data_IF_183024744567
#
_entry.id   IF_183024744567
#
_cell.length_a   1.000
_cell.length_b   1.000
_cell.length_c   1.000
_cell.angle_alpha   90.00
_cell.angle_beta   90.00
_cell.angle_gamma   90.00
#
_symmetry.space_group_name_H-M   'P 1'
#
loop_
_entity.id
_entity.type
_entity.pdbx_description
1 polymer ?
#
# COMPACT_ATOMS: atom_id res chain seq x y z
N UNK A 1 10.79 10.12 10.66
CA UNK A 1 11.06 11.69 10.46
C UNK A 1 10.43 11.61 12.22
N UNK A 2 9.13 11.51 13.01
CA UNK A 2 8.87 11.33 13.79
C UNK A 2 9.82 10.34 14.96
N UNK A 3 9.85 9.35 14.12
CA UNK A 3 10.43 7.92 15.56
C UNK A 3 12.49 8.60 15.52
N UNK A 4 12.41 10.03 14.99
CA UNK A 4 14.15 10.23 15.37
C UNK A 4 13.77 11.59 15.86
N UNK A 5 12.79 12.08 16.31
CA UNK A 5 12.40 12.89 17.61
C UNK A 5 12.69 14.00 16.73
N UNK A 6 11.88 14.27 15.23
CA UNK A 6 11.13 15.65 15.02
C UNK A 6 10.02 15.78 14.54
N UNK A 7 9.54 17.30 15.13
CA UNK A 7 8.12 17.24 14.89
C UNK A 7 7.80 17.94 13.81
N UNK A 8 6.75 16.38 13.32
CA UNK A 8 6.40 15.98 12.22
C UNK A 8 5.01 16.54 12.05
N UNK A 9 4.97 17.36 10.72
CA UNK A 9 3.42 17.80 10.49
C UNK A 9 3.11 17.03 9.09
N UNK A 10 1.77 16.70 9.38
CA UNK A 10 1.48 16.22 8.43
C UNK A 10 0.25 16.28 7.24
N UNK A 11 0.09 16.74 5.84
CA UNK A 11 -0.80 17.40 5.50
C UNK A 11 -1.37 16.38 4.66
N UNK A 12 -2.79 16.19 4.95
CA UNK A 12 -3.45 15.31 3.90
C UNK A 12 -4.82 15.83 3.49
N UNK A 13 -5.28 15.49 2.02
CA UNK A 13 -6.71 15.87 1.90
C UNK A 13 -7.34 15.45 2.23
N UNK A 14 -7.74 14.07 2.87
CA UNK A 14 -8.95 13.64 3.31
C UNK A 14 -9.15 13.41 5.07
N UNK A 15 -9.87 12.46 5.54
CA UNK A 15 -10.07 12.69 6.57
C UNK A 15 -8.78 11.57 7.16
N UNK A 16 -9.09 10.73 6.76
CA UNK A 16 -7.41 9.23 6.76
C UNK A 16 -6.70 9.23 6.15
N UNK A 17 -5.09 8.87 6.02
CA UNK A 17 -4.12 8.51 5.02
C UNK A 17 -4.12 7.27 4.71
N UNK A 18 -3.90 6.71 3.60
CA UNK A 18 -3.77 4.97 3.29
C UNK A 18 -5.47 4.91 2.34
N UNK A 19 -5.98 5.90 1.81
CA UNK A 19 -7.36 5.95 1.30
C UNK A 19 -7.66 4.79 0.43
N UNK A 20 -6.81 4.07 0.01
CA UNK A 20 -6.82 2.90 -0.89
C UNK A 20 -6.69 1.67 -0.33
N UNK A 21 -6.30 1.53 0.83
CA UNK A 21 -6.21 0.33 2.08
C UNK A 21 -7.76 0.05 2.55
N UNK A 22 -8.01 -0.92 3.41
CA UNK A 22 -9.10 -1.29 3.49
C UNK A 22 -9.12 -0.05 4.89
N UNK A 23 -10.83 0.30 5.12
CA UNK A 23 -10.55 0.96 6.21
C UNK A 23 -10.63 1.34 7.72
N UNK A 24 -10.44 -0.02 7.99
CA UNK A 24 -9.74 -0.25 9.34
C UNK A 24 -8.24 0.10 9.20
N UNK A 25 -7.50 0.09 8.01
CA UNK A 25 -6.18 0.14 7.94
C UNK A 25 -5.81 1.57 8.19
N UNK A 26 -6.84 2.42 7.42
CA UNK A 26 -6.87 4.17 7.63
C UNK A 26 -7.47 4.49 8.83
N UNK A 27 -8.00 4.31 9.22
CA UNK A 27 -8.54 4.48 10.45
C UNK A 27 -7.36 4.12 11.73
N UNK A 28 -6.73 2.91 11.63
CA UNK A 28 -5.79 2.61 12.98
C UNK A 28 -4.51 3.43 12.96
N UNK A 29 -4.46 3.16 11.43
CA UNK A 29 -3.40 4.15 11.31
C UNK A 29 -3.11 5.50 11.63
N UNK A 30 -4.36 5.84 11.05
CA UNK A 30 -4.19 7.45 11.46
C UNK A 30 -4.48 7.86 12.61
N UNK A 31 -4.91 7.38 13.97
CA UNK A 31 -5.45 7.27 15.17
C UNK A 31 -3.69 7.07 15.73
N UNK A 32 -2.81 5.71 15.28
CA UNK A 32 -1.93 5.63 15.83
C UNK A 32 -0.55 6.70 15.84
N UNK A 33 -0.25 7.47 14.70
CA UNK A 33 -0.24 8.34 14.33
C UNK A 33 -0.07 9.48 14.83
N UNK A 34 -1.39 9.81 14.89
CA UNK A 34 -1.82 10.96 15.98
C UNK A 34 -1.29 10.95 17.63
N UNK A 35 -1.64 9.50 18.05
CA UNK A 35 -1.12 8.89 19.35
C UNK A 35 0.48 9.30 19.78
N UNK A 36 1.13 9.31 18.20
CA UNK A 36 2.72 9.06 18.31
C UNK A 36 3.24 10.22 18.44
N UNK A 37 2.50 11.66 18.29
CA UNK A 37 2.52 12.61 18.19
C UNK A 37 2.68 13.49 17.17
N UNK A 38 2.31 12.99 15.99
CA UNK A 38 2.65 13.19 14.28
C UNK A 38 0.72 14.00 14.40
N UNK A 39 1.65 15.38 14.31
CA UNK A 39 0.25 16.74 13.57
C UNK A 39 0.18 16.04 12.22
N UNK A 40 -1.38 15.27 12.45
CA UNK A 40 -2.30 15.62 11.20
C UNK A 40 -3.34 16.63 10.79
N UNK A 41 -2.89 17.41 9.89
CA UNK A 41 -3.85 18.62 9.19
C UNK A 41 -4.41 17.63 8.32
N UNK A 42 -5.75 17.30 8.55
CA UNK A 42 -7.03 16.78 7.88
C UNK A 42 -7.95 17.44 6.63
N UNK A 43 -8.19 17.21 5.66
CA UNK A 43 -8.60 17.80 4.68
C UNK A 43 -8.02 19.21 4.06
N UNK A 44 -6.92 18.89 4.38
CA UNK A 44 -5.92 20.04 4.11
C UNK A 44 -6.12 20.07 1.73
N UNK A 45 -6.35 21.48 1.56
CA UNK A 45 -6.68 21.44 0.08
C UNK A 45 -5.38 21.69 -0.25
N UNK A 46 -4.28 22.49 -0.31
CA UNK A 46 -3.52 22.99 -0.86
C UNK A 46 -2.76 24.47 -0.03
N UNK A 47 -1.34 24.33 -0.11
CA UNK A 47 -0.84 25.48 0.14
C UNK A 47 -0.61 26.38 -0.49
N UNK A 48 -0.94 27.89 -0.18
CA UNK A 48 -1.13 29.31 -1.03
C UNK A 48 0.25 29.86 -1.13
N UNK A 49 1.23 29.66 -0.39
CA UNK A 49 2.67 30.25 -0.45
C UNK A 49 3.70 28.97 -0.10
N UNK A 50 4.78 29.37 -0.22
CA UNK A 50 5.85 28.64 0.23
C UNK A 50 7.12 29.82 0.32
N UNK A 51 7.94 29.93 1.55
CA UNK A 51 8.64 31.02 0.98
C UNK A 51 9.84 30.82 1.78
N UNK A 52 11.06 30.63 1.69
CA UNK A 52 12.04 30.44 2.06
C UNK A 52 12.64 31.93 2.75
N UNK A 53 12.24 31.59 4.30
CA UNK A 53 13.08 33.13 5.05
C UNK A 53 14.32 33.13 5.17
N UNK A 54 14.79 31.98 5.64
CA UNK A 54 16.78 31.60 5.95
C UNK A 54 16.86 30.68 5.28
N UNK A 55 18.02 30.70 4.62
CA UNK A 55 18.87 29.28 4.11
C UNK A 55 19.42 29.12 5.07
N UNK A 56 20.00 27.80 5.00
CA UNK A 56 20.68 27.28 6.13
C UNK A 56 20.63 25.43 6.11
N UNK A 57 21.07 24.77 7.06
CA UNK A 57 20.82 23.53 7.46
C UNK A 57 19.98 22.91 8.96
N UNK A 58 19.75 22.17 8.82
CA UNK A 58 18.56 21.77 10.12
C UNK A 58 17.42 23.43 10.48
N UNK A 59 17.94 23.20 11.75
CA UNK A 59 17.40 24.43 12.52
C UNK A 59 18.11 25.74 11.51
N UNK A 60 19.09 25.79 11.61
CA UNK A 60 19.32 26.71 10.94
C UNK A 60 18.80 27.26 9.64
N UNK A 61 17.81 26.34 9.25
CA UNK A 61 16.78 26.85 7.80
C UNK A 61 15.86 27.10 8.06
N UNK A 62 14.73 27.84 7.77
CA UNK A 62 13.44 27.86 7.83
C UNK A 62 12.70 28.74 6.63
N UNK A 63 11.68 27.99 6.63
CA UNK A 63 10.34 28.02 5.08
C UNK A 63 9.40 28.49 6.01
N UNK A 64 8.40 29.05 5.58
CA UNK A 64 7.54 29.57 6.00
C UNK A 64 5.81 28.95 4.96
N UNK A 65 5.26 28.27 5.17
CA UNK A 65 4.39 27.87 4.69
C UNK A 65 2.95 29.10 5.03
N UNK A 66 2.06 29.28 3.92
CA UNK A 66 0.85 29.59 3.70
C UNK A 66 -0.12 29.13 3.60
N UNK A 67 -1.02 28.71 4.19
CA UNK A 67 -2.45 28.12 3.35
C UNK A 67 -3.46 29.38 2.82
N UNK A 68 -4.28 28.47 2.12
CA UNK A 68 -5.63 29.28 1.59
C UNK A 68 -6.42 30.03 2.74
N UNK A 69 -6.68 29.61 3.82
CA UNK A 69 -6.96 30.15 4.89
C UNK A 69 -6.36 31.20 5.28
N UNK A 70 -5.05 31.33 4.91
CA UNK A 70 -4.26 32.53 5.39
C UNK A 70 -3.53 32.10 6.59
N UNK A 71 -3.68 30.76 7.17
CA UNK A 71 -3.03 30.16 8.67
C UNK A 71 -1.64 29.59 7.72
N UNK A 72 -0.76 30.26 9.20
CA UNK A 72 0.84 30.21 8.79
C UNK A 72 1.60 29.08 9.48
N UNK A 73 2.90 28.39 8.76
CA UNK A 73 3.40 27.39 9.73
C UNK A 73 5.01 27.69 9.45
N UNK A 74 5.76 27.53 10.43
CA UNK A 74 7.49 27.17 9.94
C UNK A 74 7.72 26.18 10.11
N UNK A 75 8.54 25.72 9.63
CA UNK A 75 8.97 23.96 9.10
C UNK A 75 10.23 24.60 9.01
N UNK A 76 11.62 23.42 9.09
CA UNK A 76 13.07 23.70 8.46
C UNK A 76 13.25 23.31 7.37
N UNK A 77 12.42 22.42 7.18
CA UNK A 77 12.11 20.97 5.76
C UNK A 77 10.80 20.91 5.54
N UNK A 78 10.37 20.95 4.43
CA UNK A 78 9.43 20.20 3.34
C UNK A 78 9.49 19.20 2.64
N UNK A 79 8.94 17.98 2.70
CA UNK A 79 8.35 17.02 1.54
C UNK A 79 7.40 17.03 1.33
N UNK A 80 7.55 16.80 -0.06
CA UNK A 80 6.17 16.64 -1.03
C UNK A 80 6.58 15.07 -1.31
N UNK A 81 5.27 14.55 -0.97
CA UNK A 81 5.18 13.26 -1.16
C UNK A 81 3.53 12.93 -1.74
N UNK A 82 3.19 13.65 -2.89
CA UNK A 82 1.72 14.53 -3.53
C UNK A 82 1.72 13.26 -4.18
N UNK A 83 2.73 12.34 -5.06
CA UNK A 83 2.37 11.62 -6.23
C UNK A 83 3.49 11.23 -7.12
N UNK A 84 3.74 10.81 -8.05
CA UNK A 84 4.45 10.81 -9.42
C UNK A 84 3.96 10.41 -10.53
N UNK A 85 4.79 11.04 -11.28
CA UNK A 85 4.25 10.64 -13.28
C UNK A 85 5.19 9.95 -13.62
N UNK A 86 4.98 9.42 -15.37
CA UNK A 86 5.48 8.62 -15.06
C UNK A 86 6.79 9.42 -16.72
N UNK A 87 8.11 8.93 -17.00
CA UNK A 87 9.09 9.39 -17.00
C UNK A 87 8.97 9.20 -18.77
N UNK A 88 8.48 9.56 -19.73
CA UNK A 88 8.49 9.82 -20.66
C UNK A 88 8.30 10.94 -21.93
N UNK A 89 8.71 11.96 -21.84
CA UNK A 89 8.86 13.37 -22.06
C UNK A 89 10.01 13.69 -23.15
N UNK A 90 10.81 12.83 -22.59
CA UNK A 90 11.98 13.17 -23.75
C UNK A 90 12.47 11.42 -24.37
N UNK A 91 11.67 10.97 -24.25
CA UNK A 91 11.39 9.73 -25.01
C UNK A 91 11.18 9.81 -26.49
N UNK A 92 10.34 10.75 -26.80
CA UNK A 92 9.83 11.12 -28.10
C UNK A 92 8.71 10.02 -28.80
N UNK A 93 8.43 9.79 -28.08
CA UNK A 93 7.18 8.63 -27.96
C UNK A 93 6.51 8.98 -29.78
N UNK A 94 6.32 9.97 -30.10
CA UNK A 94 5.42 10.46 -30.79
C UNK A 94 6.09 9.94 -32.31
N UNK A 95 7.58 10.07 -32.54
CA UNK A 95 8.17 9.54 -33.81
C UNK A 95 7.91 7.92 -33.97
N UNK A 96 8.19 7.27 -33.00
CA UNK A 96 7.24 5.58 -33.20
C UNK A 96 6.10 5.54 -33.62
N UNK A 97 5.52 6.13 -32.86
CA UNK A 97 3.51 6.43 -32.66
C UNK A 97 3.21 5.19 -31.47
N UNK A 98 4.10 5.16 -30.46
CA UNK A 98 3.66 4.76 -28.70
C UNK A 98 2.51 5.44 -28.70
N UNK A 99 1.62 5.12 -27.91
CA UNK A 99 0.41 5.89 -27.37
C UNK A 99 0.55 5.90 -26.16
N UNK A 100 0.11 6.90 -25.32
CA UNK A 100 -0.53 7.62 -23.55
C UNK A 100 -1.67 7.39 -23.48
N UNK A 101 -1.63 6.55 -22.27
CA UNK A 101 -3.25 6.80 -21.95
C UNK A 101 -3.57 8.69 -21.29
N UNK A 102 -4.67 8.30 -20.74
CA UNK A 102 -4.87 9.97 -20.45
C UNK A 102 -4.13 10.64 -19.37
N UNK A 103 -3.62 9.84 -18.50
CA UNK A 103 -2.69 10.44 -17.60
C UNK A 103 -1.33 9.66 -17.55
N UNK A 104 -1.01 9.92 -18.78
CA UNK A 104 0.33 10.13 -19.83
C UNK A 104 1.53 8.97 -19.70
N UNK A 105 1.02 7.54 -19.28
CA UNK A 105 1.24 6.32 -18.78
C UNK A 105 1.27 5.46 -20.45
N UNK A 106 2.40 4.91 -20.51
CA UNK A 106 2.23 3.68 -21.90
C UNK A 106 1.67 2.91 -21.48
N UNK A 107 0.67 3.46 -22.91
CA UNK A 107 -0.56 2.02 -23.14
C UNK A 107 -0.03 0.59 -23.56
N UNK A 108 -0.30 -0.07 -22.72
CA UNK A 108 0.10 -1.99 -23.41
C UNK A 108 -1.22 -2.83 -22.94
N UNK A 109 -1.04 -3.59 -23.23
CA UNK A 109 -1.74 -4.85 -23.09
C UNK A 109 -0.94 -6.00 -22.41
N UNK A 110 -2.17 -6.91 -21.61
CA UNK A 110 -1.83 -8.07 -20.85
C UNK A 110 -0.38 -8.42 -20.95
N UNK A 111 0.25 -8.40 -22.13
CA UNK A 111 1.36 -9.23 -22.33
C UNK A 111 2.35 -8.04 -22.59
N UNK A 112 2.05 -6.70 -21.79
CA UNK A 112 3.41 -5.81 -21.96
C UNK A 112 3.54 -5.20 -23.54
N UNK A 113 2.81 -5.41 -24.28
CA UNK A 113 2.95 -4.87 -25.50
C UNK A 113 2.49 -3.30 -25.52
N UNK A 114 3.06 -2.38 -26.36
CA UNK A 114 2.60 -1.22 -26.66
C UNK A 114 1.80 -1.05 -27.71
N UNK A 115 1.32 0.24 -28.49
CA UNK A 115 0.37 -0.21 -29.49
C UNK A 115 1.53 -0.16 -30.51
N UNK A 116 2.71 0.00 -31.06
CA UNK A 116 3.55 -0.40 -31.97
C UNK A 116 4.13 -1.79 -31.52
N UNK A 117 4.24 -2.03 -32.39
CA UNK A 117 5.00 -3.85 -33.04
C UNK A 117 6.16 -3.69 -32.68
N UNK A 118 6.51 -4.52 -31.73
CA UNK A 118 7.94 -4.94 -31.04
C UNK A 118 8.52 -3.87 -30.20
N UNK A 119 7.80 -3.20 -29.72
CA UNK A 119 8.52 -1.80 -28.35
C UNK A 119 7.22 -2.43 -27.30
N UNK A 120 7.97 -2.53 -26.29
CA UNK A 120 7.34 -2.91 -24.52
C UNK A 120 7.61 -2.12 -24.14
N UNK A 121 6.59 -2.13 -23.09
CA UNK A 121 6.85 -1.05 -21.68
C UNK A 121 6.21 -1.78 -20.16
N UNK A 122 7.23 -1.62 -19.25
CA UNK A 122 7.11 -2.42 -18.02
C UNK A 122 7.54 -1.28 -17.14
N UNK A 123 6.96 -1.56 -15.64
CA UNK A 123 7.04 -1.05 -14.15
C UNK A 123 5.89 0.25 -14.37
N UNK A 124 6.52 2.02 -13.70
CA UNK A 124 5.86 2.21 -13.11
C UNK A 124 5.32 2.84 -14.38
N UNK A 125 6.04 2.82 -15.38
CA UNK A 125 5.83 3.86 -17.02
C UNK A 125 4.37 3.10 -17.63
N UNK A 126 3.99 2.47 -16.86
CA UNK A 126 2.91 1.62 -17.67
C UNK A 126 1.28 1.97 -16.62
N UNK A 127 1.75 2.35 -15.41
CA UNK A 127 0.66 2.93 -14.44
C UNK A 127 0.25 1.40 -14.26
N UNK A 128 0.39 0.42 -14.64
CA UNK A 128 -0.37 -1.22 -13.54
C UNK A 128 -0.06 -1.03 -12.50
N UNK A 129 0.85 -0.95 -11.75
CA UNK A 129 1.31 -1.02 -10.24
C UNK A 129 3.15 -0.60 -10.24
N UNK A 130 3.56 0.45 -9.59
CA UNK A 130 4.24 0.64 -9.00
C UNK A 130 5.24 0.19 -7.81
N UNK A 131 5.93 -1.17 -8.40
CA UNK A 131 6.25 -1.94 -7.51
C UNK A 131 7.00 -3.00 -8.08
N UNK A 132 8.42 -2.96 -7.52
CA UNK A 132 10.03 -3.32 -7.99
C UNK A 132 9.71 -5.00 -8.00
N UNK A 133 9.25 -5.85 -7.05
CA UNK A 133 8.63 -7.63 -7.87
C UNK A 133 7.80 -7.17 -9.19
N UNK A 134 6.81 -6.29 -9.39
CA UNK A 134 5.66 -6.61 -10.04
C UNK A 134 6.55 -6.03 -11.92
N UNK A 135 7.37 -4.81 -11.45
CA UNK A 135 8.19 -4.87 -12.74
C UNK A 135 9.17 -6.07 -13.01
N UNK A 136 9.84 -6.30 -11.80
CA UNK A 136 10.66 -7.30 -12.49
C UNK A 136 10.45 -8.66 -12.89
N UNK A 137 8.67 -9.14 -11.92
CA UNK A 137 8.50 -10.26 -12.75
C UNK A 137 7.97 -9.99 -14.50
N UNK A 138 7.40 -8.96 -14.67
CA UNK A 138 6.40 -8.65 -15.69
C UNK A 138 7.59 -8.51 -16.66
N UNK A 139 9.14 -8.27 -16.34
CA UNK A 139 10.47 -8.24 -17.28
C UNK A 139 10.97 -9.35 -17.40
N UNK A 140 10.67 -10.30 -16.62
CA UNK A 140 10.99 -12.05 -16.21
C UNK A 140 10.18 -12.63 -17.74
N UNK A 141 9.10 -12.49 -17.61
CA UNK A 141 7.73 -12.86 -18.47
C UNK A 141 7.89 -12.16 -19.34
N UNK A 142 8.02 -10.70 -20.25
CA UNK A 142 8.28 -10.29 -21.52
C UNK A 142 9.56 -11.10 -21.79
N UNK A 143 10.91 -11.17 -20.99
CA UNK A 143 12.06 -12.29 -21.84
C UNK A 143 11.94 -13.06 -22.04
N UNK A 144 11.01 -14.25 -21.65
CA UNK A 144 10.56 -15.28 -21.57
C UNK A 144 9.87 -16.05 -22.95
N UNK A 145 8.85 -14.68 -23.31
CA UNK A 145 7.79 -14.29 -24.67
C UNK A 145 8.80 -14.17 -25.54
N UNK A 146 9.57 -13.14 -25.66
CA UNK A 146 10.47 -12.78 -26.67
C UNK A 146 11.83 -13.59 -27.35
N UNK A 147 12.61 -14.27 -26.09
CA UNK A 147 13.82 -15.21 -26.16
C UNK A 147 13.67 -16.55 -25.85
N UNK A 148 12.84 -17.24 -25.35
CA UNK A 148 12.44 -17.93 -24.55
C UNK A 148 11.76 -19.47 -25.48
N UNK A 149 12.23 -20.27 -25.32
CA UNK A 149 11.34 -21.48 -26.01
C UNK A 149 10.07 -21.62 -26.36
N UNK A 150 9.20 -22.36 -26.99
CA UNK A 150 7.84 -21.55 -28.00
C UNK A 150 7.28 -22.38 -26.41
N UNK A 151 7.05 -23.47 -25.43
CA UNK A 151 6.34 -23.09 -24.31
C UNK A 151 5.64 -21.73 -23.71
N UNK A 152 7.15 -20.94 -23.77
CA UNK A 152 7.03 -19.89 -22.95
C UNK A 152 6.15 -18.23 -23.77
N UNK A 153 5.73 -18.86 -24.71
CA UNK A 153 5.20 -17.71 -26.21
C UNK A 153 4.12 -16.88 -25.44
N UNK A 154 3.50 -17.49 -24.38
CA UNK A 154 2.08 -16.90 -23.85
C UNK A 154 2.68 -16.25 -22.32
N UNK A 155 3.90 -16.49 -21.97
CA UNK A 155 4.19 -15.99 -20.39
C UNK A 155 4.13 -14.46 -20.62
N UNK A 156 2.94 -14.50 -19.32
CA UNK A 156 2.34 -13.51 -18.57
C UNK A 156 2.33 -13.03 -17.22
N UNK A 157 2.13 -12.16 -16.54
CA UNK A 157 2.08 -12.09 -15.09
C UNK A 157 0.42 -12.04 -14.81
N UNK A 158 0.25 -12.04 -13.71
CA UNK A 158 -1.36 -11.69 -13.64
C UNK A 158 -1.14 -10.31 -12.30
N UNK A 159 -2.15 -9.49 -12.44
CA UNK A 159 -1.56 -8.10 -11.77
C UNK A 159 -3.02 -8.46 -10.31
N UNK A 160 -3.15 -9.54 -10.39
CA UNK A 160 -4.61 -10.06 -9.56
C UNK A 160 -3.75 -10.22 -8.12
N UNK A 161 -4.42 -10.02 -6.61
CA UNK A 161 -3.64 -10.27 -5.61
C UNK A 161 -2.23 -10.14 -5.45
N UNK A 162 -1.79 -8.80 -5.89
CA UNK A 162 -0.31 -8.38 -5.42
C UNK A 162 -0.53 -8.27 -4.25
N UNK A 163 0.81 -9.09 -3.29
CA UNK A 163 1.23 -8.60 -1.59
C UNK A 163 1.69 -7.22 -1.68
N UNK A 164 1.42 -6.62 -0.82
CA UNK A 164 1.80 -5.18 -0.36
C UNK A 164 2.04 -4.85 1.11
N UNK A 165 3.28 -4.42 1.25
CA UNK A 165 3.69 -4.03 2.03
C UNK A 165 4.02 -2.41 2.66
N UNK A 166 3.68 -1.72 3.31
CA UNK A 166 4.05 -0.24 3.61
C UNK A 166 4.83 -0.44 4.87
N UNK A 167 5.70 0.09 4.80
CA UNK A 167 7.10 0.12 6.09
C UNK A 167 6.84 1.57 6.67
N UNK A 168 5.18 1.71 7.59
CA UNK A 168 4.80 2.56 8.50
C UNK A 168 4.82 2.46 10.04
N UNK A 169 4.47 2.61 10.83
CA UNK A 169 4.69 2.29 12.06
C UNK A 169 3.40 2.43 12.97
N UNK A 170 2.66 0.96 13.21
CA UNK A 170 3.41 -0.68 12.96
C UNK A 170 3.27 -0.29 11.27
N UNK A 171 3.49 -1.52 10.37
CA UNK A 171 3.92 -2.12 9.15
C UNK A 171 2.37 -2.28 8.66
N UNK A 172 2.25 -1.71 7.95
CA UNK A 172 0.92 -2.57 6.86
C UNK A 172 1.14 -3.52 6.18
N UNK A 173 0.03 -4.75 6.20
CA UNK A 173 0.14 -5.55 4.96
C UNK A 173 -1.09 -5.38 4.33
N UNK A 174 -1.34 -5.75 2.81
CA UNK A 174 -2.55 -5.92 2.56
C UNK A 174 -2.45 -6.82 0.99
N UNK A 175 -3.75 -7.71 0.76
CA UNK A 175 -3.78 -8.94 -0.53
C UNK A 175 -5.37 -8.46 -0.60
N UNK A 176 -5.46 -8.69 -2.12
CA UNK A 176 -7.16 -8.63 -2.46
C UNK A 176 -7.82 -7.07 -2.14
N UNK A 177 -9.02 -7.99 -2.01
CA UNK A 177 -9.89 -6.58 -1.84
C UNK A 177 -10.30 -5.92 -0.46
N UNK A 178 -10.31 -4.72 -0.62
CA UNK A 178 -11.14 -3.89 0.57
C UNK A 178 -12.12 -4.33 0.65
N UNK A 179 -12.64 -4.58 2.24
CA UNK A 179 -13.98 -4.79 2.54
C UNK A 179 -15.49 -3.87 1.40
N UNK A 180 -15.17 -2.86 1.60
CA UNK A 180 -15.96 -1.98 0.70
C UNK A 180 -15.94 -2.76 -0.99
N UNK A 181 -14.74 -3.16 -1.30
CA UNK A 181 -14.91 -3.68 -2.82
C UNK A 181 -15.33 -5.03 -2.89
N UNK A 182 -14.49 -5.78 -1.88
CA UNK A 182 -15.66 -7.30 -1.67
C UNK A 182 -17.27 -6.85 -1.49
N UNK A 183 -17.58 -6.17 -0.45
CA UNK A 183 -18.80 -5.84 -0.58
C UNK A 183 -19.49 -5.24 -1.96
N UNK A 184 -19.29 -4.17 -2.43
CA UNK A 184 -19.60 -3.93 -4.18
C UNK A 184 -19.79 -5.26 -5.32
N UNK A 185 -18.28 -6.18 -5.16
CA UNK A 185 -18.21 -6.82 -6.13
C UNK A 185 -19.25 -7.84 -5.93
N UNK A 186 -19.59 -8.76 -4.51
CA UNK A 186 -20.24 -9.98 -4.19
C UNK A 186 -21.42 -9.59 -3.75
N UNK A 187 -21.83 -8.45 -3.04
CA UNK A 187 -22.88 -7.82 -2.73
C UNK A 187 -22.76 -8.60 -0.83
N UNK A 188 -23.94 -8.05 0.41
CA UNK A 188 -23.29 -7.86 1.53
C UNK A 188 -23.82 -9.26 1.66
N UNK A 189 -24.87 -9.98 1.30
CA UNK A 189 -25.61 -11.20 1.72
C UNK A 189 -24.25 -12.44 1.57
N UNK A 190 -23.16 -12.57 0.91
CA UNK A 190 -22.18 -12.83 0.26
C UNK A 190 -20.43 -12.99 0.50
N UNK A 191 -20.23 -12.06 1.88
CA UNK A 191 -19.19 -11.16 2.53
C UNK A 191 -19.25 -11.96 3.99
N UNK A 192 -18.35 -12.46 4.23
CA UNK A 192 -18.06 -12.46 5.80
C UNK A 192 -16.77 -11.80 5.81
N UNK A 193 -16.72 -11.38 6.94
CA UNK A 193 -15.94 -10.82 7.84
C UNK A 193 -15.04 -11.24 9.35
N UNK A 194 -13.50 -12.09 9.51
CA UNK A 194 -13.02 -11.97 10.26
C UNK A 194 -12.08 -11.37 10.69
N UNK A 195 -12.17 -10.52 12.05
CA UNK A 195 -11.37 -9.70 12.45
C UNK A 195 -10.80 -10.05 14.50
N UNK A 196 -9.72 -9.72 14.12
CA UNK A 196 -9.45 -9.27 15.66
C UNK A 196 -8.41 -8.29 15.79
N UNK A 197 -8.37 -7.83 16.97
CA UNK A 197 -7.45 -6.68 17.67
C UNK A 197 -6.59 -6.87 18.93
N UNK A 198 -5.28 -7.06 18.92
CA UNK A 198 -4.71 -7.43 20.24
C UNK A 198 -3.45 -6.40 19.85
N UNK A 199 -2.96 -6.88 21.21
CA UNK A 199 -1.05 -6.10 21.68
C UNK A 199 -0.18 -7.38 21.36
N UNK A 200 0.55 -7.41 20.69
CA UNK A 200 1.77 -8.04 20.54
C UNK A 200 2.46 -8.76 21.29
N UNK A 201 2.84 -9.54 21.42
CA UNK A 201 3.48 -9.76 23.00
C UNK A 201 4.79 -9.03 23.04
N UNK A 202 5.43 -8.68 22.20
CA UNK A 202 6.67 -7.82 22.34
C UNK A 202 6.23 -6.62 23.39
N UNK A 203 5.00 -6.07 22.94
CA UNK A 203 4.68 -5.06 23.69
C UNK A 203 4.34 -5.50 25.12
N UNK A 204 3.98 -6.33 25.54
CA UNK A 204 3.22 -6.78 26.65
C UNK A 204 3.94 -6.24 28.11
N UNK A 205 5.29 -6.18 27.65
CA UNK A 205 6.33 -5.34 29.38
C UNK A 205 5.98 -3.45 29.25
N UNK A 206 5.16 -2.94 28.25
CA UNK A 206 5.18 -1.63 28.57
C UNK A 206 3.54 -1.59 29.53
N UNK A 207 3.60 0.41 29.84
CA UNK A 207 2.68 -0.17 30.48
C UNK A 207 0.76 -0.18 30.04
N UNK A 208 0.26 -0.19 31.07
CA UNK A 208 -0.80 -0.52 30.37
C UNK A 208 -1.55 0.70 29.21
N UNK A 209 -1.56 1.88 29.57
CA UNK A 209 -1.90 3.09 28.78
C UNK A 209 -0.93 2.96 27.70
N UNK A 210 0.45 2.72 27.50
CA UNK A 210 0.77 3.33 26.53
C UNK A 210 0.52 1.23 25.05
N UNK A 211 0.17 0.74 25.61
CA UNK A 211 -0.40 -0.76 24.80
C UNK A 211 -1.05 -0.29 23.66
N UNK A 212 -1.96 0.66 23.59
CA UNK A 212 -3.23 0.73 22.83
C UNK A 212 -2.10 1.55 21.53
N UNK A 213 -1.09 2.48 22.18
CA UNK A 213 -0.31 3.07 21.23
C UNK A 213 0.35 2.00 20.28
N UNK A 214 0.51 0.63 20.35
CA UNK A 214 0.94 -0.46 19.24
C UNK A 214 0.11 -1.54 18.81
N UNK A 215 -0.75 -1.29 18.25
CA UNK A 215 -2.05 -1.90 17.66
C UNK A 215 -1.74 -2.97 17.10
N UNK A 216 -1.94 -4.35 17.25
CA UNK A 216 -1.71 -5.24 16.08
C UNK A 216 -3.44 -5.72 15.67
N UNK A 217 -3.66 -5.46 14.41
CA UNK A 217 -5.27 -5.63 14.12
C UNK A 217 -5.06 -6.36 12.71
N UNK A 218 -5.83 -7.37 12.05
CA UNK A 218 -5.98 -8.31 11.21
C UNK A 218 -7.43 -8.38 10.93
N UNK A 219 -8.26 -8.33 9.86
CA UNK A 219 -8.72 -8.44 8.77
C UNK A 219 -9.08 -9.55 7.68
N UNK A 220 -9.68 -10.43 7.84
CA UNK A 220 -9.93 -11.37 7.10
C UNK A 220 -11.37 -11.28 6.18
N UNK A 221 -11.02 -11.34 4.24
CA UNK A 221 -12.57 -11.52 4.10
C UNK A 221 -12.87 -12.62 3.30
N UNK A 222 -14.01 -13.09 3.52
CA UNK A 222 -14.60 -14.44 3.08
C UNK A 222 -15.31 -13.93 1.98
N UNK A 223 -15.43 -14.73 0.79
CA UNK A 223 -16.76 -14.42 -0.11
C UNK A 223 -17.16 -15.96 -0.75
N UNK A 224 -18.85 -16.41 -0.34
CA UNK A 224 -19.37 -16.89 -0.71
C UNK A 224 -20.09 -18.02 0.35
N UNK A 225 -20.42 -19.57 0.01
CA UNK A 225 -20.62 -20.49 0.90
C UNK A 225 -19.33 -21.08 1.96
N UNK A 226 -18.48 -20.90 0.62
CA UNK A 226 -17.36 -21.63 0.98
C UNK A 226 -16.39 -20.92 1.14
N UNK A 227 -16.34 -19.64 1.93
CA UNK A 227 -15.62 -18.68 2.45
C UNK A 227 -14.59 -18.70 1.91
N UNK A 228 -14.31 -18.30 0.57
CA UNK A 228 -12.91 -18.31 0.08
C UNK A 228 -12.24 -16.78 0.77
N UNK A 229 -10.93 -16.88 0.70
CA UNK A 229 -10.41 -15.70 1.13
C UNK A 229 -10.33 -14.62 -0.29
N UNK A 230 -10.54 -13.60 -0.40
CA UNK A 230 -11.21 -12.37 -1.48
C UNK A 230 -10.08 -11.58 -1.11
N UNK A 231 -9.68 -10.74 0.44
CA UNK A 231 -9.30 -10.25 0.92
C UNK A 231 -8.45 -10.17 2.65
N UNK A 232 -7.37 -10.17 2.93
CA UNK A 232 -6.54 -10.26 3.88
C UNK A 232 -5.94 -8.48 4.03
N UNK A 233 -6.33 -8.14 5.34
CA UNK A 233 -5.44 -7.07 5.71
C UNK A 233 -5.10 -6.81 7.23
N UNK A 234 -3.87 -6.45 7.25
CA UNK A 234 -2.94 -6.83 8.29
C UNK A 234 -2.27 -5.33 8.97
N UNK A 235 -2.06 -5.16 9.86
CA UNK A 235 -1.13 -4.14 10.74
C UNK A 235 -0.72 -4.66 12.20
N UNK A 236 0.81 -4.36 12.41
CA UNK A 236 1.24 -4.46 13.41
C UNK A 236 2.86 -4.90 13.03
N UNK A 237 3.01 -5.67 14.34
CA UNK A 237 5.04 -5.83 14.15
C UNK A 237 4.79 -7.14 13.45
N UNK A 238 6.09 -7.05 12.04
CA UNK A 238 6.76 -8.15 11.68
C UNK A 238 5.89 -8.75 10.51
N UNK A 239 4.45 -7.82 10.20
CA UNK A 239 3.23 -7.44 9.08
C UNK A 239 4.30 -8.17 7.62
N UNK A 240 5.49 -7.35 7.06
CA UNK A 240 5.99 -7.75 5.95
C UNK A 240 6.74 -9.40 6.18
N UNK A 241 7.03 -9.86 6.45
CA UNK A 241 7.55 -10.95 6.99
C UNK A 241 6.63 -12.33 6.62
N UNK A 242 5.15 -11.99 7.24
CA UNK A 242 4.22 -12.50 7.67
C UNK A 242 3.52 -12.99 6.02
N UNK A 243 2.97 -11.57 5.51
CA UNK A 243 2.29 -11.75 4.71
C UNK A 243 2.50 -12.22 3.46
N UNK A 244 4.45 -12.48 2.33
CA UNK A 244 4.53 -13.30 1.52
C UNK A 244 3.67 -14.46 1.80
N UNK A 245 3.87 -15.84 2.95
CA UNK A 245 3.32 -16.86 2.90
C UNK A 245 1.91 -16.94 2.67
N UNK A 246 0.97 -15.55 3.14
CA UNK A 246 -0.64 -15.63 3.09
C UNK A 246 -0.67 -15.58 1.59
N UNK A 247 0.37 -14.62 1.06
CA UNK A 247 0.02 -14.32 -0.34
C UNK A 247 -0.03 -15.14 -1.37
N UNK A 248 1.09 -16.21 -0.92
CA UNK A 248 0.75 -17.96 -1.42
C UNK A 248 -0.52 -17.99 -1.40
N UNK A 249 -1.27 -18.67 -0.31
CA UNK A 249 -2.72 -19.04 0.34
C UNK A 249 -3.52 -18.49 -0.60
N UNK A 250 -3.60 -16.75 -0.35
CA UNK A 250 -4.56 -16.63 -1.57
C UNK A 250 -4.94 -16.55 -2.52
N UNK A 251 -3.30 -16.86 -3.32
CA UNK A 251 -3.36 -16.88 -4.88
C UNK A 251 -3.57 -18.54 -4.96
N UNK A 252 -3.33 -19.71 -4.07
CA UNK A 252 -4.15 -20.53 -4.50
C UNK A 252 -5.49 -20.72 -4.10
N UNK A 253 -6.12 -19.62 -3.97
CA UNK A 253 -7.53 -19.97 -3.94
C UNK A 253 -8.19 -19.98 -2.38
N UNK A 254 -7.29 -20.06 -0.90
CA UNK A 254 -7.68 -20.81 0.56
C UNK A 254 -8.57 -19.89 0.47
N UNK A 255 -9.72 -20.84 1.25
CA UNK A 255 -10.50 -20.30 1.87
C UNK A 255 -10.61 -20.40 3.30
N UNK A 256 -11.51 -20.06 4.24
CA UNK A 256 -11.37 -19.78 5.85
C UNK A 256 -10.96 -21.46 6.42
N UNK A 257 -11.75 -22.47 6.09
CA UNK A 257 -11.43 -23.61 6.14
C UNK A 257 -9.56 -24.31 5.97
N UNK A 258 -9.16 -23.42 5.05
CA UNK A 258 -7.58 -24.19 4.52
C UNK A 258 -6.89 -23.38 5.89
N UNK A 259 -7.61 -22.22 6.21
CA UNK A 259 -6.53 -21.13 7.50
C UNK A 259 -6.74 -22.28 8.66
N UNK A 260 -7.73 -22.45 9.16
CA UNK A 260 -8.65 -23.26 10.39
C UNK A 260 -7.90 -24.55 10.52
N UNK A 261 -7.52 -25.04 8.95
CA UNK A 261 -6.98 -26.65 9.39
C UNK A 261 -5.54 -26.25 10.01
N UNK A 262 -4.76 -25.46 9.19
CA UNK A 262 -3.17 -24.99 9.87
C UNK A 262 -3.33 -24.33 11.25
N UNK A 263 -2.15 -26.24 11.78
CA UNK A 263 -1.42 -25.73 13.16
C UNK A 263 -0.96 -24.86 13.36
N UNK A 264 -1.06 -23.76 14.29
CA UNK A 264 -0.96 -22.37 14.74
C UNK A 264 0.36 -22.40 15.36
N UNK A 265 1.75 -21.30 14.86
CA UNK A 265 2.84 -21.58 15.31
C UNK A 265 2.83 -20.42 16.90
N UNK A 266 3.15 -21.20 18.14
CA UNK A 266 2.87 -20.23 19.29
C UNK A 266 4.28 -19.91 19.85
N UNK A 267 4.29 -18.40 20.21
CA UNK A 267 3.70 -17.77 20.69
C UNK A 267 4.51 -16.50 19.30
N UNK A 268 3.45 -16.53 18.10
CA UNK A 268 3.60 -15.99 17.16
C UNK A 268 2.34 -14.56 16.69
N UNK A 269 2.43 -13.19 16.24
CA UNK A 269 1.40 -12.81 16.30
C UNK A 269 0.39 -13.51 14.36
N UNK A 270 0.91 -14.18 13.52
CA UNK A 270 0.70 -14.67 12.49
C UNK A 270 -0.30 -15.66 12.94
N UNK A 271 -0.04 -16.12 13.99
CA UNK A 271 -1.19 -17.51 14.93
C UNK A 271 -2.55 -16.72 14.81
N UNK A 272 -2.60 -16.14 14.64
CA UNK A 272 -3.92 -15.34 14.94
C UNK A 272 -4.80 -15.06 13.56
N UNK A 273 -4.53 -15.37 12.51
CA UNK A 273 -5.00 -15.69 11.46
C UNK A 273 -5.36 -16.63 10.52
N UNK A 274 -4.99 -17.90 11.88
CA UNK A 274 -5.48 -19.16 11.73
C UNK A 274 -5.86 -19.36 12.43
N UNK A 275 -6.37 -18.97 13.80
CA UNK A 275 -7.34 -18.96 14.85
C UNK A 275 -8.28 -17.89 15.03
N UNK A 276 -8.84 -17.39 13.97
CA UNK A 276 -9.97 -16.24 13.84
C UNK A 276 -11.26 -17.08 14.14
N UNK A 277 -12.06 -16.24 14.79
CA UNK A 277 -13.35 -16.94 14.91
C UNK A 277 -14.66 -16.01 14.28
#
# INVERSE_FOLDING_TARGET
MNAVDVETHMFIRGEHFLRKFDPMIQKTMTERYEAAGVHIHRNHSNFKKIELIRDGKGKDRLIKITNNDGTEFEVNELLWAVGRAPEVEDLRLDIPGVKLNPSGYVEVDEYQNTSVEGIYAIGDVTGQAELTPVAIAAGRQLGNRIFGPPELKHSKISYENIPTVVFSHPEVGSIGLTEPEARQQYGDDKIKIYHTKFTAMFYDFIPAEEKPQNPTEMKLICAGPQEKVVGLHILGLGVGEMLQGFGVAVKMGATKKDFDSCIAIHPTSAEELVTLR
#
